data_IF_951596295113
#
_entry.id   IF_951596295113
#
_cell.length_a   1.000
_cell.length_b   1.000
_cell.length_c   1.000
_cell.angle_alpha   90.00
_cell.angle_beta   90.00
_cell.angle_gamma   90.00
#
_symmetry.space_group_name_H-M   'P 1'
#
loop_
_entity.id
_entity.type
_entity.pdbx_description
1 polymer ?
#
# COMPACT_ATOMS: atom_id res chain seq x y z
N UNK A 1 18.40 -20.26 -36.41
CA UNK A 1 17.32 -18.80 -36.62
C UNK A 1 17.27 -19.03 -34.61
N UNK A 2 18.01 -18.58 -33.89
CA UNK A 2 17.80 -17.42 -32.77
C UNK A 2 16.58 -16.75 -32.48
N UNK A 3 15.18 -17.12 -32.46
CA UNK A 3 14.41 -15.84 -31.91
C UNK A 3 14.97 -15.34 -30.62
N UNK A 4 15.10 -14.24 -31.01
CA UNK A 4 15.41 -13.05 -29.89
C UNK A 4 14.34 -13.07 -29.26
N UNK A 5 14.20 -13.35 -27.98
CA UNK A 5 13.07 -12.85 -26.72
C UNK A 5 13.21 -11.64 -26.60
N UNK A 6 12.29 -10.64 -26.75
CA UNK A 6 12.75 -9.79 -25.89
C UNK A 6 12.69 -9.96 -24.72
N UNK A 7 13.23 -9.01 -24.29
CA UNK A 7 13.70 -8.90 -22.34
C UNK A 7 12.44 -8.26 -21.69
N UNK A 8 11.46 -8.99 -20.98
CA UNK A 8 10.82 -8.24 -19.90
C UNK A 8 10.94 -6.63 -20.02
N UNK A 9 12.28 -6.15 -19.69
CA UNK A 9 12.18 -4.63 -19.66
C UNK A 9 11.90 -4.31 -21.21
N UNK A 10 12.45 -4.76 -22.05
CA UNK A 10 11.78 -3.86 -23.39
C UNK A 10 10.09 -4.08 -23.59
N UNK A 11 9.63 -5.39 -23.37
CA UNK A 11 7.94 -5.80 -23.55
C UNK A 11 7.33 -4.83 -22.35
N UNK A 12 7.70 -4.55 -20.98
CA UNK A 12 7.37 -3.19 -20.48
C UNK A 12 7.35 -2.30 -20.88
N UNK A 13 8.66 -1.63 -21.20
CA UNK A 13 8.94 -0.43 -22.14
C UNK A 13 7.72 -0.56 -23.35
N UNK A 14 7.52 -0.85 -24.17
CA UNK A 14 6.58 -0.80 -24.84
C UNK A 14 5.15 -1.11 -24.54
N UNK A 15 4.63 -1.90 -23.86
CA UNK A 15 3.63 -1.77 -22.60
C UNK A 15 3.15 -0.46 -22.41
N UNK A 16 3.92 0.45 -21.63
CA UNK A 16 3.80 1.19 -20.84
C UNK A 16 3.88 2.66 -22.49
N UNK A 17 4.26 2.69 -23.30
CA UNK A 17 4.39 3.66 -24.43
C UNK A 17 2.93 3.06 -25.09
N UNK A 18 2.11 2.03 -25.31
CA UNK A 18 1.17 1.40 -25.73
C UNK A 18 -0.39 2.11 -24.68
N UNK A 19 0.07 2.04 -23.36
CA UNK A 19 -1.00 1.96 -22.20
C UNK A 19 -0.35 3.54 -21.47
N UNK A 20 -0.23 5.03 -21.89
CA UNK A 20 0.63 6.02 -21.19
C UNK A 20 -0.73 6.78 -20.36
N UNK A 21 -2.02 6.35 -20.61
CA UNK A 21 -3.10 7.21 -20.03
C UNK A 21 -3.18 7.05 -18.61
N UNK A 22 -3.62 8.26 -18.37
CA UNK A 22 -4.05 8.16 -16.57
C UNK A 22 -5.68 8.55 -16.67
N UNK A 23 -6.15 7.85 -16.01
CA UNK A 23 -8.02 8.26 -15.45
C UNK A 23 -8.00 8.85 -13.97
N UNK A 24 -8.24 10.04 -13.90
CA UNK A 24 -8.68 10.36 -12.78
C UNK A 24 -9.94 10.88 -12.37
N UNK A 25 -10.55 10.83 -11.01
CA UNK A 25 -11.70 10.75 -10.57
C UNK A 25 -11.36 12.03 -9.18
N UNK A 26 -12.20 13.01 -9.15
CA UNK A 26 -12.54 13.52 -7.97
C UNK A 26 -13.12 13.07 -6.89
N UNK A 27 -13.12 12.64 -6.18
CA UNK A 27 -14.07 12.16 -5.01
C UNK A 27 -13.93 12.99 -3.76
N UNK A 28 -12.99 13.79 -3.01
CA UNK A 28 -12.17 13.87 -1.89
C UNK A 28 -12.16 15.38 -1.67
N UNK A 29 -12.54 16.03 -0.53
CA UNK A 29 -12.31 17.53 -0.45
C UNK A 29 -11.10 17.60 0.38
N UNK A 30 -10.36 16.82 0.31
CA UNK A 30 -8.90 17.37 0.97
C UNK A 30 -8.00 15.68 0.34
N UNK A 31 -6.56 15.65 1.19
CA UNK A 31 -5.21 14.93 0.97
C UNK A 31 -5.77 13.98 0.63
N UNK A 32 -5.47 12.45 -0.13
CA UNK A 32 -5.97 11.06 -0.29
C UNK A 32 -4.82 10.84 0.67
N UNK A 33 -5.04 10.12 1.62
CA UNK A 33 -3.71 9.04 2.37
C UNK A 33 -3.37 7.76 1.86
N UNK A 34 -4.63 6.97 1.49
CA UNK A 34 -3.79 5.88 1.16
C UNK A 34 -4.96 5.59 -0.09
N UNK A 35 -4.47 4.67 -0.79
CA UNK A 35 -5.67 3.94 -1.87
C UNK A 35 -5.00 2.81 -1.69
N UNK A 36 -6.16 1.59 -2.21
CA UNK A 36 -5.73 0.14 -1.86
C UNK A 36 -7.42 -0.53 -3.22
N UNK A 37 -6.86 -1.98 -4.02
CA UNK A 37 -7.16 -2.59 -4.71
C UNK A 37 -8.37 -3.73 -3.72
N UNK A 38 -9.52 -3.56 -4.18
CA UNK A 38 -9.71 -5.26 -3.56
C UNK A 38 -9.03 -6.27 -4.14
N UNK A 39 -9.21 -7.46 -3.26
CA UNK A 39 -8.05 -8.81 -3.86
C UNK A 39 -8.82 -9.24 -5.16
N UNK A 40 -10.11 -9.06 -5.59
CA UNK A 40 -10.71 -9.30 -7.18
C UNK A 40 -9.93 -8.31 -8.23
N UNK A 41 -9.90 -7.48 -7.97
CA UNK A 41 -9.43 -5.84 -8.52
C UNK A 41 -10.84 -5.49 -9.17
N UNK A 42 -11.99 -5.13 -8.52
CA UNK A 42 -12.98 -4.97 -9.40
C UNK A 42 -13.22 -3.40 -8.71
N UNK A 43 -13.28 -2.71 -7.39
CA UNK A 43 -12.60 -1.99 -6.70
C UNK A 43 -11.66 -1.69 -6.24
N UNK A 44 -11.64 -0.34 -6.20
CA UNK A 44 -10.53 0.48 -5.78
C UNK A 44 -10.98 1.73 -4.55
N UNK A 45 -10.36 2.19 -3.49
CA UNK A 45 -11.27 2.59 -2.39
C UNK A 45 -9.67 3.49 -2.18
N UNK A 46 -10.19 4.67 -1.99
CA UNK A 46 -9.67 5.67 -1.23
C UNK A 46 -10.09 5.91 0.26
N UNK A 47 -8.92 6.43 1.05
CA UNK A 47 -9.17 7.28 2.01
C UNK A 47 -8.38 8.60 2.76
N UNK A 48 -9.04 9.76 2.75
CA UNK A 48 -8.63 10.88 3.41
C UNK A 48 -8.96 11.65 4.52
N UNK A 49 -8.04 12.93 4.72
CA UNK A 49 -8.36 13.82 5.77
C UNK A 49 -9.30 14.22 5.57
N UNK A 50 -10.35 14.20 4.75
CA UNK A 50 -11.56 14.96 4.68
C UNK A 50 -12.97 13.73 5.63
N UNK A 51 -11.97 13.02 5.98
CA UNK A 51 -12.93 12.32 7.13
C UNK A 51 -13.41 10.76 6.02
N UNK A 52 -13.53 10.74 5.31
CA UNK A 52 -14.28 9.86 4.16
C UNK A 52 -13.62 8.83 3.53
N UNK A 53 -14.14 7.69 3.21
CA UNK A 53 -13.88 6.57 2.26
C UNK A 53 -14.98 6.25 1.21
N UNK A 54 -14.53 6.53 0.09
CA UNK A 54 -14.55 6.20 -1.62
C UNK A 54 -14.13 5.35 -1.99
N UNK A 55 -15.26 4.00 -2.50
CA UNK A 55 -15.19 2.86 -3.03
C UNK A 55 -15.13 3.28 -4.83
N UNK A 56 -14.91 2.93 -5.70
CA UNK A 56 -14.99 2.88 -7.07
C UNK A 56 -14.99 1.71 -7.48
N UNK A 57 -15.67 1.65 -8.65
CA UNK A 57 -15.73 0.23 -9.73
C UNK A 57 -15.08 0.59 -10.35
N UNK A 58 -14.17 -0.59 -11.06
CA UNK A 58 -13.42 -0.58 -12.24
C UNK A 58 -14.22 -1.14 -13.26
N UNK A 59 -14.45 -0.49 -14.25
CA UNK A 59 -15.49 -0.84 -15.43
C UNK A 59 -14.40 -0.79 -16.79
N UNK A 60 -13.77 -2.07 -17.16
CA UNK A 60 -13.03 -2.21 -18.47
C UNK A 60 -12.33 -1.17 -18.89
N UNK A 61 -12.04 -0.09 -18.71
CA UNK A 61 -11.17 0.68 -19.22
C UNK A 61 -11.29 1.95 -18.27
N UNK A 62 -11.85 2.03 -17.58
CA UNK A 62 -12.65 3.30 -16.81
C UNK A 62 -13.06 3.19 -15.22
N UNK A 63 -12.47 4.03 -14.53
CA UNK A 63 -13.41 3.92 -12.63
C UNK A 63 -14.22 4.95 -13.72
N UNK A 64 -15.20 4.29 -12.45
CA UNK A 64 -17.02 5.02 -12.81
C UNK A 64 -17.16 6.13 -12.15
N UNK A 65 -17.33 7.10 -12.51
CA UNK A 65 -17.86 8.44 -12.22
C UNK A 65 -18.60 7.89 -10.74
N UNK A 66 -19.83 7.07 -10.51
CA UNK A 66 -20.25 6.91 -9.89
C UNK A 66 -19.38 6.04 -8.61
N UNK A 67 -18.92 6.54 -7.56
CA UNK A 67 -18.31 6.45 -6.25
C UNK A 67 -19.61 6.03 -5.34
N UNK A 68 -19.16 5.60 -4.39
CA UNK A 68 -19.82 5.20 -2.78
C UNK A 68 -18.90 5.94 -1.97
N UNK A 69 -19.57 6.59 -1.54
CA UNK A 69 -19.07 7.53 -0.32
C UNK A 69 -19.49 7.02 1.67
N UNK A 70 -18.57 6.40 1.82
CA UNK A 70 -18.51 5.70 3.36
C UNK A 70 -18.40 7.58 4.30
N UNK A 71 -18.79 7.30 5.20
CA UNK A 71 -18.84 8.30 6.48
C UNK A 71 -19.19 7.88 7.79
N UNK A 72 -18.65 8.30 8.77
CA UNK A 72 -18.71 7.81 10.13
C UNK A 72 -17.05 8.13 11.01
N UNK A 73 -16.19 8.21 10.32
CA UNK A 73 -15.01 7.98 10.49
C UNK A 73 -15.13 10.13 11.05
N UNK A 74 -14.34 10.49 12.83
CA UNK A 74 -14.52 11.45 13.31
C UNK A 74 -13.10 12.26 13.06
N UNK A 75 -12.58 11.98 12.52
CA UNK A 75 -10.99 12.27 12.05
C UNK A 75 -10.46 12.12 10.83
N UNK A 76 -9.72 12.27 10.17
CA UNK A 76 -8.66 11.58 8.90
C UNK A 76 -8.40 10.16 9.12
N UNK A 77 -8.72 9.33 7.49
CA UNK A 77 -8.55 8.31 7.67
C UNK A 77 -7.01 7.77 7.09
N UNK A 78 -6.61 7.39 8.06
CA UNK A 78 -4.91 7.64 7.09
C UNK A 78 -4.26 6.49 6.32
N UNK A 79 -4.63 5.21 6.51
CA UNK A 79 -4.77 3.75 6.13
C UNK A 79 -6.00 3.03 5.69
N UNK A 80 -6.10 2.39 4.71
CA UNK A 80 -6.89 1.19 4.48
C UNK A 80 -5.93 0.08 3.89
N UNK A 81 -7.20 -0.83 3.84
CA UNK A 81 -6.83 -2.49 3.61
C UNK A 81 -7.92 -3.40 3.26
N UNK A 82 -8.02 -3.86 2.41
CA UNK A 82 -9.15 -4.99 1.74
C UNK A 82 -8.86 -6.00 2.36
N UNK A 83 -9.88 -6.57 2.57
CA UNK A 83 -9.50 -8.30 3.21
C UNK A 83 -8.88 -9.20 2.31
N UNK A 84 -7.72 -9.83 1.88
CA UNK A 84 -7.32 -10.57 0.80
C UNK A 84 -8.25 -11.88 0.31
N UNK A 85 -9.05 -12.43 1.72
CA UNK A 85 -10.01 -13.39 1.14
C UNK A 85 -11.37 -12.84 0.56
N UNK A 86 -12.20 -12.05 1.12
CA UNK A 86 -12.88 -11.50 0.54
C UNK A 86 -13.07 -10.02 -0.13
N UNK A 87 -13.53 -9.58 -1.26
CA UNK A 87 -13.50 -8.77 -1.79
C UNK A 87 -14.71 -7.69 -1.48
N UNK A 88 -15.01 -7.92 -0.49
CA UNK A 88 -16.43 -6.69 -0.02
C UNK A 88 -16.23 -6.34 1.20
N UNK A 89 -15.24 -6.60 2.17
CA UNK A 89 -14.62 -6.34 3.61
C UNK A 89 -13.64 -5.42 3.17
N UNK A 90 -13.78 -4.43 3.25
CA UNK A 90 -12.57 -3.16 3.71
C UNK A 90 -12.32 -2.31 5.22
N UNK A 91 -10.91 -2.53 6.05
CA UNK A 91 -11.24 -2.25 6.68
C UNK A 91 -9.98 -0.80 7.09
N UNK A 92 -10.19 0.21 7.54
CA UNK A 92 -9.62 1.54 7.52
C UNK A 92 -8.95 2.05 9.35
N UNK A 93 -8.33 2.41 9.18
CA UNK A 93 -7.55 2.94 10.36
C UNK A 93 -7.52 4.52 10.36
N UNK A 94 -8.43 5.28 11.58
CA UNK A 94 -8.38 6.64 11.93
C UNK A 94 -7.56 7.24 12.78
N UNK A 95 -7.45 8.42 13.02
CA UNK A 95 -6.86 9.38 13.50
C UNK A 95 -8.06 9.56 14.93
N UNK A 96 -9.28 9.37 14.96
CA UNK A 96 -10.64 9.18 15.33
C UNK A 96 -10.29 8.13 16.98
N UNK A 97 -9.21 7.15 16.57
CA UNK A 97 -9.03 5.76 17.87
C UNK A 97 -9.72 4.81 17.24
N UNK A 98 -10.27 5.20 16.46
CA UNK A 98 -11.09 3.15 16.08
C UNK A 98 -10.94 2.53 14.12
N UNK A 99 -10.81 1.83 14.14
CA UNK A 99 -11.04 1.03 12.99
C UNK A 99 -12.35 0.32 12.76
N UNK A 100 -12.60 0.93 11.47
CA UNK A 100 -13.88 0.02 11.00
C UNK A 100 -14.03 -0.45 9.70
N UNK A 101 -14.85 -1.62 9.99
CA UNK A 101 -14.88 -2.92 8.92
C UNK A 101 -16.16 -2.34 8.10
N UNK A 102 -16.18 -2.42 6.82
CA UNK A 102 -17.07 -1.87 5.60
C UNK A 102 -17.55 -2.69 5.20
N UNK A 103 -18.75 -3.67 4.81
CA UNK A 103 -19.46 -3.99 3.51
C UNK A 103 -19.43 -3.32 2.24
N UNK A 104 -18.73 -3.51 1.72
CA UNK A 104 -18.58 -2.66 0.20
C UNK A 104 -20.11 -2.96 -0.36
N UNK A 105 -20.80 -3.81 0.12
CA UNK A 105 -22.38 -3.93 -0.62
C UNK A 105 -23.20 -3.17 -0.54
N UNK A 106 -23.12 -2.91 0.65
CA UNK A 106 -24.29 -2.31 1.70
C UNK A 106 -24.34 -1.09 2.29
N UNK A 107 -22.81 0.06 1.82
CA UNK A 107 -22.69 1.33 2.05
C UNK A 107 -22.60 1.79 3.59
N UNK A 108 -22.33 0.81 4.39
CA UNK A 108 -22.82 0.99 6.13
C UNK A 108 -21.27 0.04 6.74
N UNK A 109 -20.83 0.35 7.62
CA UNK A 109 -19.84 -0.14 8.47
C UNK A 109 -20.74 -1.53 8.90
N UNK A 110 -19.92 -2.36 8.87
CA UNK A 110 -19.90 -3.27 9.72
C UNK A 110 -19.80 -3.62 10.82
N UNK A 111 -18.61 -2.82 11.24
CA UNK A 111 -18.44 -3.04 12.95
C UNK A 111 -17.05 -1.43 12.69
N UNK A 112 -17.17 -0.87 14.42
CA UNK A 112 -16.42 0.07 14.34
C UNK A 112 -16.34 -0.30 15.97
N UNK A 113 -14.76 -0.44 15.99
CA UNK A 113 -14.10 -1.17 17.04
C UNK A 113 -13.04 0.23 17.33
N UNK A 114 -13.21 0.51 18.64
CA UNK A 114 -12.14 1.12 19.62
C UNK A 114 -10.94 0.78 19.53
N UNK A 115 -10.15 1.28 19.56
CA UNK A 115 -8.32 1.58 20.03
C UNK A 115 -8.41 2.50 20.69
N UNK A 116 -6.83 2.13 21.25
CA UNK A 116 -6.02 2.75 22.35
C UNK A 116 -5.55 4.62 22.02
N UNK A 117 -5.13 4.49 21.15
CA UNK A 117 -4.82 5.59 20.30
C UNK A 117 -5.02 5.93 19.16
N UNK A 118 -4.58 7.31 18.14
CA UNK A 118 -4.23 7.61 16.61
C UNK A 118 -4.14 6.70 16.04
N UNK A 119 -4.61 5.88 14.79
CA UNK A 119 -4.53 5.02 13.99
C UNK A 119 -3.80 5.61 13.35
N UNK A 120 -2.23 4.88 12.75
CA UNK A 120 -1.48 5.67 11.82
C UNK A 120 -1.23 4.27 10.30
N UNK A 121 -1.40 2.97 10.93
CA UNK A 121 -1.30 1.79 9.77
C UNK A 121 -2.64 0.75 9.72
N UNK A 122 -2.36 -0.37 8.88
CA UNK A 122 -3.68 -1.15 8.47
C UNK A 122 -3.04 -2.15 8.04
N UNK A 123 -3.45 -3.22 8.64
CA UNK A 123 -3.39 -4.41 7.52
C UNK A 123 -3.99 -5.99 7.94
N UNK A 124 -4.44 -6.08 6.83
CA UNK A 124 -4.96 -7.83 6.99
C UNK A 124 -4.23 -8.97 6.76
N UNK A 125 -4.17 -9.99 8.10
CA UNK A 125 -3.44 -11.35 7.66
C UNK A 125 -4.23 -11.90 6.54
N UNK A 126 -2.91 -12.39 5.77
CA UNK A 126 -3.22 -13.59 4.71
C UNK A 126 -4.57 -14.04 4.61
N UNK A 127 -4.65 -15.20 5.38
CA UNK A 127 -6.00 -15.84 5.99
C UNK A 127 -6.78 -15.12 5.91
N UNK A 128 -6.91 -13.75 6.31
CA UNK A 128 -8.50 -12.76 6.57
C UNK A 128 -8.95 -13.35 7.64
N UNK A 129 -8.07 -13.38 8.35
CA UNK A 129 -8.84 -13.54 10.37
C UNK A 129 -8.52 -12.92 10.88
N UNK A 130 -7.62 -12.10 10.83
CA UNK A 130 -7.45 -10.77 11.90
C UNK A 130 -6.94 -9.55 11.09
N UNK A 131 -6.97 -8.76 11.77
CA UNK A 131 -6.62 -7.26 11.23
C UNK A 131 -5.20 -6.85 12.11
N UNK A 132 -4.55 -6.16 11.91
CA UNK A 132 -3.26 -5.39 12.85
C UNK A 132 -3.64 -3.88 12.61
N UNK A 133 -3.54 -3.30 13.54
CA UNK A 133 -3.14 -1.92 13.28
C UNK A 133 -2.71 -1.45 14.48
N UNK A 134 -1.20 -0.37 13.86
CA UNK A 134 -0.59 0.55 14.18
C UNK A 134 -1.17 1.52 14.93
N UNK A 135 -1.08 2.23 15.98
CA UNK A 135 -1.05 3.71 16.35
C UNK A 135 0.19 4.58 16.49
N UNK A 136 0.31 5.98 16.71
CA UNK A 136 1.35 6.95 16.77
C UNK A 136 2.14 7.10 18.23
N UNK A 137 1.45 5.77 19.24
CA UNK A 137 1.86 5.64 20.47
C UNK A 137 2.73 4.55 20.83
N UNK A 138 3.36 4.00 19.12
CA UNK A 138 3.97 2.65 19.06
C UNK A 138 3.28 1.31 19.28
N UNK A 139 1.82 1.27 19.81
CA UNK A 139 1.17 0.26 19.95
C UNK A 139 0.22 -0.36 18.92
N UNK A 140 0.49 -1.61 18.98
CA UNK A 140 0.15 -2.35 17.84
C UNK A 140 -1.08 -3.46 18.32
N UNK A 141 -2.57 -3.61 17.81
CA UNK A 141 -3.70 -4.13 18.18
C UNK A 141 -4.10 -5.14 16.85
N UNK A 142 -4.25 -6.51 17.64
CA UNK A 142 -4.45 -7.41 16.77
C UNK A 142 -6.06 -7.40 16.90
N UNK A 143 -6.91 -7.45 15.62
CA UNK A 143 -8.24 -7.19 16.31
C UNK A 143 -8.89 -8.64 15.42
N UNK A 144 -10.02 -10.28 15.97
CA UNK A 144 -10.75 -10.47 15.06
C UNK A 144 -11.41 -10.76 14.38
N UNK A 145 -11.21 -10.74 12.89
CA UNK A 145 -12.14 -10.20 12.02
C UNK A 145 -13.43 -10.63 12.08
N UNK A 146 -13.50 -12.21 12.67
CA UNK A 146 -15.02 -12.43 12.81
C UNK A 146 -15.88 -11.79 13.85
N UNK A 147 -15.16 -11.75 15.21
CA UNK A 147 -15.97 -11.26 16.16
C UNK A 147 -16.15 -9.85 16.52
N UNK A 148 -15.25 -8.97 15.81
CA UNK A 148 -14.41 -7.44 15.30
C UNK A 148 -13.84 -7.07 17.12
N UNK A 149 -13.06 -8.25 17.85
CA UNK A 149 -12.97 -7.83 19.45
C UNK A 149 -11.17 -7.74 18.90
N UNK A 150 -10.75 -6.91 19.97
CA UNK A 150 -8.92 -6.74 20.15
C UNK A 150 -8.96 -8.41 20.99
N UNK A 151 -7.93 -9.46 20.20
CA UNK A 151 -6.82 -10.45 20.70
C UNK A 151 -5.90 -10.09 21.47
N UNK A 152 -5.07 -9.69 21.42
CA UNK A 152 -3.80 -8.94 21.44
C UNK A 152 -3.49 -7.38 21.24
N UNK A 153 -2.52 -7.10 22.38
CA UNK A 153 -1.84 -5.61 22.18
C UNK A 153 -0.52 -6.00 22.62
N UNK A 154 0.22 -4.94 21.33
CA UNK A 154 1.90 -5.29 21.50
C UNK A 154 2.42 -4.18 21.94
N UNK A 155 3.14 -3.34 22.86
CA UNK A 155 3.62 -2.04 23.09
C UNK A 155 4.95 -2.22 22.70
N UNK A 156 5.56 -1.26 21.36
CA UNK A 156 6.81 -1.41 21.01
C UNK A 156 7.91 -0.55 22.01
N UNK A 157 8.86 -0.44 22.08
CA UNK A 157 9.90 0.30 23.13
C UNK A 157 10.62 1.21 21.54
N UNK A 158 10.12 1.02 20.73
CA UNK A 158 10.81 2.00 19.35
C UNK A 158 9.73 2.36 18.65
N UNK A 159 10.07 3.45 18.02
CA UNK A 159 9.13 3.66 16.64
C UNK A 159 8.66 3.00 15.38
N UNK A 160 7.67 2.56 15.74
CA UNK A 160 7.05 1.47 14.17
C UNK A 160 6.19 2.40 13.54
N UNK A 161 6.69 2.26 12.22
CA UNK A 161 6.24 2.98 11.20
C UNK A 161 4.81 2.28 10.44
N UNK A 162 5.57 1.15 10.02
CA UNK A 162 4.63 0.30 9.00
C UNK A 162 5.09 -1.04 9.71
N UNK A 163 3.77 -1.77 9.23
CA UNK A 163 3.43 -3.33 9.97
C UNK A 163 2.74 -4.26 8.45
N UNK A 164 3.28 -5.17 8.48
CA UNK A 164 2.72 -6.39 7.50
C UNK A 164 3.08 -7.75 7.96
N UNK A 165 2.11 -8.72 7.47
CA UNK A 165 2.46 -9.90 7.52
C UNK A 165 3.59 -10.64 6.35
N UNK A 166 4.37 -11.69 6.53
CA UNK A 166 4.65 -12.47 5.01
C UNK A 166 3.44 -13.17 4.45
N UNK A 167 3.44 -13.71 3.45
CA UNK A 167 2.21 -14.23 2.63
C UNK A 167 2.11 -15.91 3.28
N UNK A 168 2.88 -16.04 4.62
CA UNK A 168 2.47 -17.60 4.92
C UNK A 168 1.13 -16.90 6.16
N UNK A 169 1.55 -16.04 6.48
CA UNK A 169 1.25 -15.51 7.70
C UNK A 169 1.64 -15.70 8.93
N UNK A 170 2.74 -16.34 8.94
CA UNK A 170 3.68 -16.75 10.33
C UNK A 170 4.27 -16.11 10.53
N UNK A 171 4.99 -15.24 10.07
CA UNK A 171 5.49 -13.92 10.55
C UNK A 171 5.11 -12.77 10.17
N UNK A 172 5.44 -11.87 11.24
CA UNK A 172 4.91 -10.27 11.54
C UNK A 172 6.06 -9.18 11.43
N UNK A 173 6.14 -8.35 10.55
CA UNK A 173 7.12 -7.34 10.13
C UNK A 173 6.52 -6.63 10.57
N UNK A 174 7.78 -5.73 10.98
CA UNK A 174 7.79 -3.93 11.37
C UNK A 174 8.93 -3.46 11.27
N UNK A 175 8.52 -2.21 10.34
CA UNK A 175 9.75 -0.86 10.44
C UNK A 175 9.86 0.00 11.32
N UNK A 176 11.07 0.35 11.53
CA UNK A 176 11.67 1.47 12.47
C UNK A 176 12.01 2.58 12.30
N UNK A 177 12.17 3.62 13.13
CA UNK A 177 12.82 4.86 12.91
C UNK A 177 13.93 4.92 13.25
N UNK A 178 14.62 3.74 13.64
CA UNK A 178 16.08 3.17 13.72
C UNK A 178 16.92 2.48 12.41
N UNK A 179 16.12 2.74 11.42
CA UNK A 179 16.17 1.88 10.26
C UNK A 179 16.35 0.26 10.16
N UNK A 180 15.84 -0.29 11.15
CA UNK A 180 15.93 -1.71 11.12
C UNK A 180 14.16 -2.22 10.71
N UNK A 181 14.46 -3.87 10.80
CA UNK A 181 13.03 -4.50 10.63
C UNK A 181 13.28 -5.75 11.78
N UNK A 182 12.70 -5.81 12.06
CA UNK A 182 11.98 -6.51 13.45
C UNK A 182 11.16 -7.33 12.90
N UNK A 183 11.09 -8.35 13.04
CA UNK A 183 10.57 -9.90 12.62
C UNK A 183 9.86 -11.12 13.92
N UNK A 184 9.02 -11.26 14.03
CA UNK A 184 7.91 -11.33 15.35
C UNK A 184 7.42 -12.84 14.18
N UNK A 185 7.75 -13.83 15.33
CA UNK A 185 6.65 -15.02 15.21
C UNK A 185 5.10 -14.78 14.85
N UNK A 186 4.24 -15.36 14.43
CA UNK A 186 2.88 -14.69 14.68
C UNK A 186 2.05 -16.39 14.63
N UNK A 187 1.21 -16.60 16.20
CA UNK A 187 0.92 -15.22 16.90
C UNK A 187 1.18 -15.11 18.12
N UNK A 188 2.01 -15.95 18.48
CA UNK A 188 3.30 -15.70 20.08
C UNK A 188 3.98 -14.73 20.09
N UNK A 189 3.88 -13.53 18.94
CA UNK A 189 4.68 -12.35 18.62
C UNK A 189 6.33 -12.56 19.55
N UNK A 190 6.89 -13.58 19.52
CA UNK A 190 8.57 -13.75 19.94
C UNK A 190 9.61 -13.19 18.63
N UNK A 191 10.23 -12.40 18.91
CA UNK A 191 11.52 -11.78 17.93
C UNK A 191 12.41 -13.04 18.09
N UNK A 192 12.48 -12.95 16.17
CA UNK A 192 12.86 -14.00 15.65
C UNK A 192 13.92 -13.55 14.76
N UNK A 193 13.81 -12.54 14.36
CA UNK A 193 15.49 -11.31 13.49
C UNK A 193 14.98 -10.38 13.69
N UNK A 194 16.14 -9.60 13.62
CA UNK A 194 15.97 -7.98 13.46
C UNK A 194 17.35 -7.55 12.69
N UNK A 195 16.32 -6.73 11.59
CA UNK A 195 17.63 -6.31 10.34
C UNK A 195 18.04 -5.34 10.32
N UNK A 196 19.15 -4.99 10.31
CA UNK A 196 19.26 -3.29 10.34
C UNK A 196 19.80 -2.99 8.56
N UNK A 197 18.48 -2.33 8.00
CA UNK A 197 18.41 -2.48 6.92
C UNK A 197 18.81 -1.13 6.24
N UNK A 198 18.57 -0.03 6.94
CA UNK A 198 18.79 1.23 6.33
C UNK A 198 19.71 2.32 7.43
N UNK A 199 20.78 2.99 7.14
CA UNK A 199 21.00 3.83 8.20
C UNK A 199 20.01 5.39 8.62
N UNK A 200 18.97 4.97 8.15
CA UNK A 200 17.93 6.43 8.25
C UNK A 200 16.73 5.11 8.45
N UNK A 201 14.98 5.81 8.94
CA UNK A 201 14.05 5.43 9.16
C UNK A 201 13.44 4.20 8.31
N UNK A 202 13.26 3.04 8.45
CA UNK A 202 12.17 2.52 7.75
C UNK A 202 11.18 3.12 7.49
N UNK A 203 10.37 3.40 6.36
CA UNK A 203 9.27 4.26 6.32
C UNK A 203 8.05 3.29 6.13
N UNK A 204 8.38 2.61 4.90
CA UNK A 204 7.43 1.26 4.54
C UNK A 204 7.98 -0.18 4.06
N UNK A 205 6.79 -0.69 4.14
CA UNK A 205 7.11 -2.19 3.86
C UNK A 205 5.65 -2.51 3.16
N UNK A 206 6.83 -3.64 1.73
CA UNK A 206 5.56 -4.31 0.95
C UNK A 206 6.08 -5.92 0.54
N UNK A 207 5.15 -6.56 0.95
CA UNK A 207 5.73 -8.06 0.09
C UNK A 207 5.19 -7.88 -1.24
N UNK A 208 5.89 -8.57 -2.31
CA UNK A 208 5.60 -9.13 -3.38
C UNK A 208 4.62 -10.26 -3.10
N UNK A 209 3.85 -10.91 -4.52
CA UNK A 209 2.60 -11.41 -4.52
C UNK A 209 2.96 -12.72 -4.42
N UNK A 210 4.36 -13.23 -4.94
CA UNK A 210 4.98 -14.38 -4.92
C UNK A 210 5.68 -14.93 -3.83
N UNK A 211 5.55 -14.23 -2.73
CA UNK A 211 6.01 -14.22 -1.49
C UNK A 211 7.73 -14.25 -1.75
N UNK A 212 8.49 -14.14 -2.57
CA UNK A 212 9.97 -14.60 -2.62
C UNK A 212 10.52 -13.49 -2.02
N UNK A 213 10.02 -12.15 -1.98
CA UNK A 213 10.52 -10.65 -1.57
C UNK A 213 9.85 -10.14 -0.86
N UNK A 214 10.84 -8.97 -0.10
CA UNK A 214 10.17 -7.84 0.28
C UNK A 214 11.35 -6.56 0.16
N UNK A 215 10.10 -5.65 -0.18
CA UNK A 215 10.85 -4.21 0.01
C UNK A 215 10.51 -3.15 1.06
N UNK A 216 11.86 -2.67 1.24
CA UNK A 216 11.78 -1.43 1.93
C UNK A 216 11.64 -0.20 1.67
N UNK A 217 10.71 1.08 1.46
CA UNK A 217 11.46 2.68 1.45
C UNK A 217 11.89 3.13 2.89
N UNK A 218 12.79 4.03 2.50
CA UNK A 218 13.67 4.60 3.95
C UNK A 218 13.72 5.91 3.38
N UNK A 219 14.18 6.77 4.38
CA UNK A 219 14.29 8.09 4.41
C UNK A 219 15.24 8.35 3.87
N UNK A 220 16.59 7.58 3.93
CA UNK A 220 17.89 7.68 2.98
C UNK A 220 17.60 7.65 1.59
N UNK A 221 16.52 7.68 0.86
CA UNK A 221 15.65 7.64 -0.21
C UNK A 221 15.77 6.47 -1.30
N UNK A 222 16.34 5.77 -0.49
CA UNK A 222 16.55 4.10 -1.25
C UNK A 222 15.08 3.22 -1.00
N UNK A 223 15.44 2.76 -1.65
CA UNK A 223 14.43 1.30 -1.27
C UNK A 223 15.47 -0.36 -1.38
N UNK A 224 15.20 -0.72 -0.47
CA UNK A 224 15.43 -2.23 -0.69
C UNK A 224 15.04 -3.14 -0.74
N UNK A 225 15.49 -4.62 -1.09
CA UNK A 225 14.88 -5.64 -1.77
C UNK A 225 15.47 -6.80 -1.18
N UNK A 226 14.76 -7.47 -0.66
CA UNK A 226 15.00 -8.48 0.17
C UNK A 226 14.37 -9.59 -0.16
N UNK A 227 15.24 -11.14 -0.09
CA UNK A 227 14.59 -12.35 0.11
C UNK A 227 14.28 -12.70 1.20
N UNK A 228 12.84 -13.09 0.79
CA UNK A 228 11.84 -13.51 2.11
C UNK A 228 12.64 -14.84 2.69
N UNK A 229 13.17 -15.90 2.01
CA UNK A 229 13.59 -17.26 2.89
C UNK A 229 15.17 -16.82 3.66
N UNK A 230 15.98 -16.12 3.03
CA UNK A 230 16.74 -15.81 3.65
C UNK A 230 17.63 -14.86 4.03
N UNK A 231 16.56 -13.82 4.13
CA UNK A 231 16.41 -12.36 4.72
C UNK A 231 17.75 -11.52 4.22
N UNK A 232 18.22 -11.59 3.25
CA UNK A 232 19.46 -10.76 3.28
C UNK A 232 19.13 -9.69 1.77
N UNK A 233 19.53 -8.72 1.65
CA UNK A 233 19.40 -7.88 0.89
C UNK A 233 19.57 -8.48 -0.81
N UNK A 234 18.91 -8.17 -1.49
CA UNK A 234 19.43 -8.79 -3.07
C UNK A 234 19.61 -7.77 -4.05
N UNK A 235 19.45 -6.57 -3.97
CA UNK A 235 19.38 -4.83 -4.67
C UNK A 235 19.34 -4.04 -3.63
N UNK A 236 19.39 -3.09 -4.40
CA UNK A 236 18.62 -1.42 -4.05
C UNK A 236 18.48 -0.61 -5.33
N UNK A 237 17.70 0.27 -5.24
CA UNK A 237 16.98 0.95 -6.35
C UNK A 237 17.46 2.28 -5.52
N UNK A 238 17.62 3.51 -6.57
CA UNK A 238 18.55 4.88 -5.55
C UNK A 238 18.17 5.50 -6.95
N UNK A 239 16.87 5.68 -7.71
CA UNK A 239 16.09 6.75 -8.67
C UNK A 239 15.46 7.86 -7.81
N UNK A 240 15.18 8.13 -6.89
CA UNK A 240 14.38 9.03 -6.09
C UNK A 240 15.69 9.63 -5.07
N UNK A 241 15.32 11.11 -5.19
CA UNK A 241 15.92 11.67 -3.88
C UNK A 241 15.41 12.25 -2.55
N UNK A 242 14.08 11.85 -2.38
CA UNK A 242 13.71 12.28 -0.99
C UNK A 242 12.97 10.75 -0.23
N UNK A 243 12.60 10.60 1.04
CA UNK A 243 11.88 10.20 1.73
C UNK A 243 11.45 9.31 0.75
N UNK A 244 11.55 7.34 0.63
CA UNK A 244 10.36 6.80 -0.04
C UNK A 244 9.13 6.40 1.08
N UNK A 245 7.75 6.92 0.25
CA UNK A 245 6.88 6.87 1.51
C UNK A 245 5.74 6.12 0.94
N UNK A 246 6.14 5.18 -0.35
CA UNK A 246 5.18 4.31 -0.80
C UNK A 246 5.89 3.22 -1.49
N UNK A 247 5.62 1.73 -1.44
CA UNK A 247 5.77 0.87 -2.23
C UNK A 247 4.75 0.30 -2.75
N UNK A 248 4.36 -0.46 -3.72
CA UNK A 248 3.70 -1.44 -4.04
C UNK A 248 4.79 -2.54 -5.58
N UNK A 249 3.99 -3.70 -5.38
CA UNK A 249 4.54 -4.54 -6.28
C UNK A 249 3.77 -4.89 -7.53
N UNK A 250 3.78 -5.14 -8.72
CA UNK A 250 2.89 -5.65 -9.45
C UNK A 250 2.51 -6.83 -8.97
N UNK A 251 1.16 -7.11 -9.98
CA UNK A 251 0.26 -8.72 -9.56
C UNK A 251 1.26 -10.08 -9.79
N UNK A 252 2.30 -9.96 -10.86
CA UNK A 252 3.41 -10.99 -10.96
C UNK A 252 4.54 -10.44 -10.45
N UNK A 253 4.78 -9.71 -9.25
CA UNK A 253 5.73 -9.76 -8.56
C UNK A 253 7.55 -8.93 -9.49
N UNK A 254 6.80 -8.61 -10.71
CA UNK A 254 8.03 -8.45 -11.85
C UNK A 254 8.52 -7.09 -11.43
N UNK A 255 7.45 -5.86 -11.54
CA UNK A 255 7.81 -4.84 -11.27
C UNK A 255 7.34 -4.19 -9.70
N UNK A 256 8.32 -3.32 -9.31
CA UNK A 256 8.06 -2.44 -7.85
C UNK A 256 7.77 -1.00 -8.08
N UNK A 257 7.13 -0.40 -7.84
CA UNK A 257 6.79 0.89 -7.95
C UNK A 257 7.35 1.38 -6.86
N UNK A 258 7.93 2.65 -6.98
CA UNK A 258 8.20 3.60 -5.65
C UNK A 258 7.62 4.92 -5.36
N UNK A 259 7.20 5.78 -4.43
CA UNK A 259 7.30 6.89 -4.92
C UNK A 259 7.50 7.73 -3.28
N UNK A 260 7.69 8.86 -3.55
CA UNK A 260 8.37 10.11 -2.65
C UNK A 260 7.76 11.06 -2.59
N UNK A 261 8.49 12.60 -2.09
CA UNK A 261 8.60 13.71 -2.31
C UNK A 261 8.90 14.27 -3.93
N UNK A 262 9.29 13.45 -4.34
CA UNK A 262 9.92 13.66 -5.70
C UNK A 262 8.66 13.51 -6.86
N UNK A 263 8.52 14.18 -8.11
CA UNK A 263 7.37 14.52 -8.41
C UNK A 263 7.41 13.56 -9.49
N UNK A 264 7.46 12.14 -8.82
CA UNK A 264 7.83 10.98 -9.77
C UNK A 264 7.34 9.74 -9.14
N UNK A 265 6.83 8.54 -9.68
CA UNK A 265 6.81 7.46 -9.51
C UNK A 265 7.49 6.93 -10.19
N UNK A 266 9.08 6.29 -9.55
CA UNK A 266 9.39 5.46 -10.45
C UNK A 266 9.12 3.97 -10.75
N UNK A 267 8.98 3.26 -11.36
CA UNK A 267 8.59 1.90 -11.89
C UNK A 267 10.05 0.78 -12.10
N UNK A 268 10.63 -0.06 -11.46
CA UNK A 268 11.96 -1.03 -11.48
C UNK A 268 11.60 -2.25 -11.76
N UNK A 269 12.25 -3.03 -12.56
CA UNK A 269 12.05 -4.55 -12.72
C UNK A 269 12.60 -5.25 -11.47
N UNK A 270 12.27 -6.07 -10.77
CA UNK A 270 12.31 -6.61 -9.51
C UNK A 270 14.08 -7.44 -9.80
N UNK A 271 13.72 -8.24 -10.77
CA UNK A 271 15.08 -9.25 -10.97
C UNK A 271 16.35 -8.06 -11.46
N UNK A 272 16.22 -7.61 -12.06
CA UNK A 272 17.25 -6.39 -12.80
C UNK A 272 17.65 -5.39 -11.84
N UNK A 273 16.46 -4.42 -11.64
CA UNK A 273 16.16 -3.15 -10.51
C UNK A 273 16.73 -2.14 -12.02
N UNK A 274 16.52 -2.92 -13.06
CA UNK A 274 16.46 -1.92 -14.14
C UNK A 274 15.25 -0.97 -14.15
N UNK A 275 15.31 0.35 -14.76
CA UNK A 275 14.05 1.43 -15.29
C UNK A 275 13.25 0.80 -16.13
N UNK A 276 12.52 0.73 -15.50
CA UNK A 276 10.74 0.41 -16.91
C UNK A 276 10.42 1.44 -17.14
N UNK A 277 9.62 2.42 -16.31
CA UNK A 277 8.93 4.06 -16.51
C UNK A 277 9.15 4.60 -15.31
N UNK A 278 8.17 5.80 -15.62
CA UNK A 278 8.65 6.70 -14.84
C UNK A 278 7.25 7.48 -14.58
N UNK A 279 6.15 7.68 -14.15
CA UNK A 279 5.00 8.38 -14.29
C UNK A 279 5.65 10.14 -13.27
N UNK A 280 5.73 10.91 -14.36
CA UNK A 280 5.44 12.56 -13.98
C UNK A 280 4.25 12.71 -13.03
N UNK A 281 4.34 13.72 -11.63
CA UNK A 281 3.20 13.69 -10.89
C UNK A 281 3.96 15.62 -11.05
N UNK A 282 2.71 16.03 -10.72
CA UNK A 282 2.35 17.83 -10.39
C UNK A 282 3.06 17.89 -9.04
N UNK A 283 2.55 17.05 -8.01
CA UNK A 283 2.71 17.00 -6.59
C UNK A 283 3.36 15.80 -6.09
N UNK A 284 4.01 15.73 -4.88
CA UNK A 284 3.91 14.58 -4.34
C UNK A 284 3.39 13.33 -4.02
N UNK A 285 3.83 12.41 -4.12
CA UNK A 285 3.09 10.92 -4.38
C UNK A 285 2.81 10.27 -2.64
N UNK A 286 2.38 10.30 -1.75
CA UNK A 286 2.67 9.46 -1.02
C UNK A 286 1.67 7.91 -0.53
N UNK A 287 0.82 7.91 -1.94
CA UNK A 287 0.25 6.12 -1.81
C UNK A 287 0.04 5.52 -3.14
N UNK A 288 0.60 4.79 -3.43
CA UNK A 288 0.77 3.82 -4.70
C UNK A 288 -0.07 2.45 -4.31
N UNK A 289 -0.74 1.90 -5.38
CA UNK A 289 -1.10 0.54 -5.46
C UNK A 289 -1.27 -0.05 -6.71
N UNK A 290 -0.67 -1.23 -7.33
CA UNK A 290 -0.87 -1.90 -8.39
C UNK A 290 -2.18 -2.47 -8.18
N UNK A 291 -2.82 -2.87 -9.50
CA UNK A 291 -4.18 -3.84 -9.66
C UNK A 291 -3.74 -5.34 -9.39
N UNK A 292 -4.24 -5.98 -8.65
CA UNK A 292 -3.77 -7.44 -8.87
C UNK A 292 -4.17 -8.13 -9.70
N UNK A 293 -4.36 -7.69 -10.51
CA UNK A 293 -4.35 -8.55 -11.76
C UNK A 293 -4.52 -8.26 -13.89
N UNK A 294 -4.27 -6.66 -13.42
CA UNK A 294 -3.62 -5.79 -14.48
C UNK A 294 -2.32 -4.72 -14.17
N UNK A 295 -1.51 -4.74 -15.36
CA UNK A 295 -0.56 -3.45 -14.95
C UNK A 295 -1.00 -1.73 -14.77
N UNK A 296 -2.34 -1.67 -14.12
CA UNK A 296 -2.75 -0.60 -13.89
C UNK A 296 -2.09 -0.27 -12.41
N UNK A 297 -1.85 1.24 -12.32
CA UNK A 297 -1.07 1.56 -10.83
C UNK A 297 -2.42 2.63 -10.37
N UNK A 298 -2.84 2.53 -8.95
CA UNK A 298 -3.98 3.69 -8.63
C UNK A 298 -2.30 4.34 -7.82
N UNK A 299 -2.65 5.81 -7.62
CA UNK A 299 -2.05 6.85 -6.82
C UNK A 299 -3.10 7.81 -6.84
N UNK A 300 -2.47 8.67 -5.30
CA UNK A 300 -2.81 10.27 -4.95
C UNK A 300 -1.64 11.09 -4.46
N UNK A 301 -1.52 12.01 -5.28
CA UNK A 301 -0.27 13.29 -5.41
C UNK A 301 -1.26 14.37 -3.94
N UNK A 302 -0.37 14.93 -3.30
CA UNK A 302 -0.41 16.01 -2.86
C UNK A 302 -0.62 16.89 -2.77
N UNK A 303 -1.90 17.11 -4.12
CA UNK A 303 -1.88 18.47 -4.21
C UNK A 303 -2.41 19.41 -3.24
N UNK A 304 -1.16 20.34 -3.39
CA UNK A 304 -1.01 21.51 -2.73
C UNK A 304 -1.78 22.64 -2.92
N UNK A 305 -2.49 23.07 -4.66
CA UNK A 305 -3.39 23.40 -4.95
C UNK A 305 -5.12 23.53 -4.75
N UNK A 306 -5.71 23.84 -4.11
CA UNK A 306 -6.67 23.69 -3.60
C UNK A 306 -7.69 22.92 -4.65
N UNK A 307 -8.07 23.14 -6.47
CA UNK A 307 -7.92 22.57 -7.28
C UNK A 307 -8.09 21.29 -7.09
N UNK A 308 -6.60 21.16 -6.75
CA UNK A 308 -6.50 19.13 -7.58
C UNK A 308 -6.41 18.31 -6.06
N UNK A 309 -6.60 18.87 -4.78
CA UNK A 309 -6.88 18.08 -3.81
C UNK A 309 -7.95 16.86 -3.95
N UNK A 310 -7.62 15.61 -3.43
CA UNK A 310 -8.89 14.27 -3.36
C UNK A 310 -8.74 14.07 -4.68
N UNK A 311 -8.11 14.16 -5.85
CA UNK A 311 -7.83 13.32 -7.13
C UNK A 311 -7.23 11.47 -6.56
N UNK A 312 -8.19 10.80 -7.06
CA UNK A 312 -7.50 9.42 -7.09
C UNK A 312 -7.18 9.33 -8.44
N UNK A 313 -5.82 8.92 -8.84
CA UNK A 313 -5.56 8.81 -10.38
C UNK A 313 -5.38 7.24 -10.80
N UNK A 314 -5.51 6.69 -11.85
CA UNK A 314 -5.18 5.60 -12.32
C UNK A 314 -4.41 5.34 -13.86
N UNK A 315 -3.29 5.01 -13.58
CA UNK A 315 -2.43 4.76 -14.66
C UNK A 315 -2.09 3.55 -15.49
N UNK A 316 -1.95 3.63 -16.57
CA UNK A 316 -1.77 2.35 -17.40
C UNK A 316 -3.08 1.53 -18.36
N UNK A 317 -3.59 2.94 -18.41
CA UNK A 317 -5.01 2.29 -19.79
C UNK A 317 -4.60 3.12 -21.05
N UNK A 318 -4.91 2.28 -22.05
CA UNK A 318 -4.82 2.36 -23.74
C UNK A 318 -4.37 3.84 -24.03
N UNK A 319 -4.26 4.45 -25.09
CA UNK A 319 -4.39 5.57 -25.97
C UNK A 319 -5.33 5.40 -26.49
N UNK A 320 -6.69 6.09 -26.59
CA UNK A 320 -8.24 6.11 -27.01
C UNK A 320 -7.91 5.42 -28.89
N UNK A 321 -7.84 4.64 -29.44
CA UNK A 321 -7.74 4.61 -30.38
C UNK A 321 -8.89 5.40 -31.43
#
# INVERSE_FOLDING_TARGET
>A
MTINMASFAEEMKKFFNSNPRTRDVQAHSAKVHSVAWSCDGRRLASGSFDKTVCIYNLDKDRLTKDYTVFRGHGASVDQLCWNPQNPDQLATASGDKTVRVWDARTNKAAASINTKGENINICWSPDGSTIAVGNKDDLVTFIDAKSHRSRAEEQFKFEVNEISWNNDGDLFFLTSGHGSIHIFSYPELKTQHVLNAHPANCICIEFDPTGQYFAIGSADALVSLWSVPELVCMRTFSRLEWPVRTLSFSNDGKMLASASEDLVIDIGEVETGEKLHQITCDSPTFTVAWHPKRYLLAYACDDRRDRDAGIVRVFGFPSDS
#
